data_IF_328142401908
#
_entry.id   IF_328142401908
#
_cell.length_a   1.000
_cell.length_b   1.000
_cell.length_c   1.000
_cell.angle_alpha   90.00
_cell.angle_beta   90.00
_cell.angle_gamma   90.00
#
_symmetry.space_group_name_H-M   'P 1'
#
loop_
_entity.id
_entity.type
_entity.pdbx_description
1 polymer ?
#
# COMPACT_ATOMS: atom_id res chain seq x y z
N UNK A 1 19.99 -79.67 3.27
CA UNK A 1 18.79 -78.59 4.26
C UNK A 1 19.78 -77.72 4.26
N UNK A 2 21.26 -76.95 4.73
CA UNK A 2 21.91 -76.19 4.93
C UNK A 2 21.96 -75.07 3.43
N UNK A 3 21.78 -75.35 2.36
CA UNK A 3 21.75 -74.23 1.59
C UNK A 3 20.70 -73.53 1.05
N UNK A 4 19.75 -74.37 1.64
CA UNK A 4 18.58 -73.31 1.06
C UNK A 4 17.67 -72.54 2.42
N UNK A 5 18.20 -72.81 3.91
CA UNK A 5 18.61 -71.79 5.35
C UNK A 5 19.54 -70.86 5.22
N UNK A 6 20.26 -70.69 4.20
CA UNK A 6 21.38 -69.55 3.69
C UNK A 6 21.11 -68.59 2.83
N UNK A 7 20.38 -68.98 1.70
CA UNK A 7 19.36 -68.35 0.61
C UNK A 7 18.41 -67.96 1.15
N UNK A 8 17.43 -68.37 2.25
CA UNK A 8 15.89 -67.83 2.54
C UNK A 8 16.61 -66.64 4.01
N UNK A 9 17.75 -66.99 4.33
CA UNK A 9 18.26 -66.09 5.17
C UNK A 9 18.98 -64.56 4.30
N UNK A 10 19.20 -65.19 3.47
CA UNK A 10 19.58 -64.05 2.35
C UNK A 10 18.86 -63.02 1.52
N UNK A 11 17.68 -63.63 1.13
CA UNK A 11 16.62 -62.90 0.57
C UNK A 11 15.59 -61.86 1.59
N UNK A 12 15.70 -62.48 3.56
CA UNK A 12 15.42 -62.25 4.39
C UNK A 12 16.32 -60.80 4.43
N UNK A 13 16.95 -60.80 4.71
CA UNK A 13 18.15 -59.39 4.83
C UNK A 13 18.11 -58.42 3.52
N UNK A 14 18.04 -59.23 2.02
CA UNK A 14 17.71 -58.08 0.90
C UNK A 14 16.27 -57.93 1.16
N UNK A 15 15.10 -58.15 1.20
CA UNK A 15 14.16 -57.98 1.78
C UNK A 15 13.73 -56.54 2.77
N UNK A 16 14.32 -56.95 4.05
CA UNK A 16 14.67 -55.83 4.96
C UNK A 16 15.47 -54.81 4.79
N UNK A 17 16.86 -54.91 3.80
CA UNK A 17 16.92 -53.38 3.68
C UNK A 17 16.58 -52.86 2.45
N UNK A 18 15.52 -53.21 1.31
CA UNK A 18 14.58 -52.72 0.80
C UNK A 18 13.76 -51.83 1.14
N UNK A 19 13.28 -52.26 2.15
CA UNK A 19 12.39 -51.94 2.83
C UNK A 19 12.79 -51.03 3.63
N UNK A 20 14.17 -50.59 4.16
CA UNK A 20 14.45 -49.52 5.30
C UNK A 20 14.97 -48.58 3.95
N UNK A 21 15.53 -48.75 2.80
CA UNK A 21 15.53 -47.75 1.89
C UNK A 21 14.12 -46.99 1.07
N UNK A 22 13.23 -47.79 0.82
CA UNK A 22 12.28 -47.26 0.71
C UNK A 22 11.30 -46.64 1.96
N UNK A 23 11.51 -46.64 2.64
CA UNK A 23 11.28 -46.17 4.18
C UNK A 23 12.00 -44.72 4.31
N UNK A 24 12.83 -44.64 3.86
CA UNK A 24 13.65 -43.48 4.06
C UNK A 24 13.80 -42.86 2.97
N UNK A 25 12.79 -41.74 2.70
CA UNK A 25 12.70 -40.72 1.82
C UNK A 25 14.22 -39.88 1.67
N UNK A 26 14.93 -39.85 0.87
CA UNK A 26 16.06 -38.96 1.07
C UNK A 26 16.18 -37.48 1.39
N UNK A 27 16.59 -37.11 2.07
CA UNK A 27 16.37 -35.59 1.98
C UNK A 27 16.14 -34.83 0.82
N UNK A 28 16.91 -35.22 -0.18
CA UNK A 28 16.99 -35.04 -1.58
C UNK A 28 15.45 -35.02 -2.02
N UNK A 29 14.96 -36.01 -1.51
CA UNK A 29 13.66 -36.44 -2.40
C UNK A 29 12.37 -35.40 -1.54
N UNK A 30 12.61 -34.73 -0.66
CA UNK A 30 11.75 -33.99 0.08
C UNK A 30 12.22 -32.86 -0.12
N UNK A 31 13.20 -32.08 -1.38
CA UNK A 31 13.43 -31.11 -1.42
C UNK A 31 13.01 -30.92 -2.93
N UNK A 32 13.09 -32.16 -3.35
CA UNK A 32 12.21 -32.47 -4.69
C UNK A 32 10.83 -31.90 -4.76
N UNK A 33 10.03 -32.42 -3.97
CA UNK A 33 8.74 -32.18 -3.52
C UNK A 33 8.15 -30.78 -3.58
N UNK A 34 9.83 -30.32 -2.59
CA UNK A 34 9.18 -28.63 -2.21
C UNK A 34 9.16 -28.08 -3.82
N UNK A 35 10.45 -28.14 -4.28
CA UNK A 35 10.99 -27.45 -5.96
C UNK A 35 9.78 -27.48 -6.88
N UNK A 36 9.02 -28.42 -6.88
CA UNK A 36 7.94 -29.12 -7.74
C UNK A 36 6.74 -28.39 -7.26
N UNK A 37 6.76 -28.59 -6.45
CA UNK A 37 5.18 -27.66 -5.11
C UNK A 37 5.28 -25.88 -5.68
N UNK A 38 6.71 -25.58 -5.31
CA UNK A 38 6.72 -23.98 -5.52
C UNK A 38 6.50 -23.76 -6.94
N UNK A 39 6.98 -24.42 -7.94
CA UNK A 39 6.80 -24.14 -9.22
C UNK A 39 4.95 -24.31 -9.49
N UNK A 40 4.45 -25.14 -9.14
CA UNK A 40 2.95 -25.22 -9.15
C UNK A 40 2.02 -23.97 -8.57
N UNK A 41 2.75 -23.44 -7.79
CA UNK A 41 2.01 -22.13 -6.94
C UNK A 41 2.57 -21.01 -7.94
N UNK A 42 3.84 -20.96 -8.02
CA UNK A 42 4.23 -19.80 -8.90
C UNK A 42 2.90 -19.95 -10.47
N UNK A 43 3.21 -20.60 -11.07
CA UNK A 43 1.85 -21.25 -12.12
C UNK A 43 0.56 -20.55 -11.90
N UNK A 44 0.04 -21.05 -10.70
CA UNK A 44 -1.23 -20.96 -10.12
C UNK A 44 -1.31 -19.64 -10.27
N UNK A 45 -0.40 -18.82 -9.50
CA UNK A 45 -0.53 -17.27 -9.31
C UNK A 45 -0.18 -16.87 -10.36
N UNK A 46 0.36 -17.15 -11.36
CA UNK A 46 0.53 -16.38 -12.93
C UNK A 46 -0.77 -16.45 -13.44
N UNK A 47 -1.55 -17.67 -13.67
CA UNK A 47 -3.07 -18.10 -14.22
C UNK A 47 -4.04 -17.11 -13.48
N UNK A 48 -3.50 -16.76 -12.24
CA UNK A 48 -4.69 -16.26 -11.14
C UNK A 48 -4.60 -14.27 -11.60
N UNK A 49 -3.23 -14.45 -11.64
CA UNK A 49 -2.94 -12.69 -12.05
C UNK A 49 -2.88 -12.44 -13.47
N UNK A 50 -2.84 -13.99 -14.65
CA UNK A 50 -3.26 -12.79 -16.12
C UNK A 50 -5.11 -13.15 -15.74
N UNK A 51 -5.96 -13.61 -15.41
CA UNK A 51 -7.31 -13.60 -15.13
C UNK A 51 -7.77 -12.03 -14.16
N UNK A 52 -6.98 -11.97 -13.25
CA UNK A 52 -6.89 -10.11 -12.27
C UNK A 52 -6.80 -9.43 -13.61
N UNK A 53 -6.15 -9.77 -14.51
CA UNK A 53 -5.47 -8.44 -14.96
C UNK A 53 -6.89 -8.15 -16.63
N UNK A 54 -7.46 -9.25 -16.95
CA UNK A 54 -8.82 -9.15 -17.63
C UNK A 54 -9.44 -8.29 -16.95
N UNK A 55 -10.00 -8.69 -15.71
CA UNK A 55 -10.66 -8.12 -15.08
C UNK A 55 -10.98 -6.63 -14.12
N UNK A 56 -8.84 -6.54 -14.70
CA UNK A 56 -8.80 -5.36 -13.54
C UNK A 56 -9.50 -3.76 -14.04
N UNK A 57 -10.06 -3.76 -15.67
CA UNK A 57 -10.69 -2.51 -15.62
C UNK A 57 -12.17 -2.51 -14.62
N UNK A 58 -12.14 -3.94 -14.54
CA UNK A 58 -13.60 -3.70 -13.95
C UNK A 58 -13.77 -3.36 -12.10
N UNK A 59 -12.73 -3.85 -11.75
CA UNK A 59 -11.93 -3.78 -10.45
C UNK A 59 -12.09 -2.01 -10.62
N UNK A 60 -11.68 -1.50 -11.01
CA UNK A 60 -10.94 0.05 -11.20
C UNK A 60 -11.77 0.89 -11.47
N UNK A 61 -13.16 0.28 -12.20
CA UNK A 61 -14.60 0.88 -12.43
C UNK A 61 -15.43 0.67 -11.32
N UNK A 62 -15.09 -0.20 -10.46
CA UNK A 62 -16.00 -0.44 -9.22
C UNK A 62 -15.15 0.35 -7.98
N UNK A 63 -13.89 1.04 -7.89
CA UNK A 63 -13.42 2.02 -7.43
C UNK A 63 -14.06 3.40 -7.41
N UNK A 64 -13.65 3.45 -8.87
CA UNK A 64 -13.72 5.11 -9.06
C UNK A 64 -15.57 5.51 -8.75
N UNK A 65 -16.29 4.24 -8.88
CA UNK A 65 -17.92 5.00 -8.73
C UNK A 65 -18.48 5.25 -7.21
N UNK A 66 -17.51 5.08 -5.83
CA UNK A 66 -17.62 5.95 -5.06
C UNK A 66 -17.20 7.16 -5.18
N UNK A 67 -16.04 7.09 -5.41
CA UNK A 67 -14.80 8.82 -6.13
C UNK A 67 -15.38 9.65 -6.45
N UNK A 68 -16.19 9.19 -7.59
CA UNK A 68 -17.35 10.01 -7.91
C UNK A 68 -18.49 10.64 -7.44
N UNK A 69 -19.15 9.70 -6.85
CA UNK A 69 -20.07 10.24 -5.82
C UNK A 69 -19.70 11.44 -5.02
N UNK A 70 -18.53 10.80 -4.30
CA UNK A 70 -17.82 11.91 -3.34
C UNK A 70 -17.03 12.76 -3.70
N UNK A 71 -16.81 12.98 -5.20
CA UNK A 71 -16.25 14.10 -5.71
C UNK A 71 -17.73 15.05 -5.91
N UNK A 72 -18.64 14.54 -6.85
CA UNK A 72 -19.86 15.53 -6.98
C UNK A 72 -20.35 15.97 -5.66
N UNK A 73 -20.82 15.33 -4.67
CA UNK A 73 -21.28 16.01 -3.32
C UNK A 73 -20.22 16.66 -2.60
N UNK A 74 -18.75 16.78 -3.05
CA UNK A 74 -18.12 18.17 -2.96
C UNK A 74 -17.92 19.35 -3.70
N UNK A 75 -18.42 19.08 -4.18
CA UNK A 75 -18.83 20.46 -5.11
C UNK A 75 -17.57 20.53 -6.06
N UNK A 76 -15.93 19.97 -6.58
CA UNK A 76 -15.05 19.69 -7.02
C UNK A 76 -14.85 19.24 -8.26
N UNK A 77 -14.71 19.63 -9.44
CA UNK A 77 -14.89 18.93 -10.70
C UNK A 77 -13.77 18.32 -10.59
N UNK A 78 -14.66 16.79 -11.37
CA UNK A 78 -13.60 15.83 -11.98
C UNK A 78 -12.65 15.74 -12.38
N UNK A 79 -11.80 15.88 -12.19
CA UNK A 79 -10.40 16.24 -12.34
C UNK A 79 -9.79 14.83 -11.33
N UNK A 80 -9.79 13.60 -12.15
CA UNK A 80 -8.41 12.71 -11.22
C UNK A 80 -7.41 13.62 -11.90
N UNK A 81 -6.50 14.31 -11.36
CA UNK A 81 -5.88 15.12 -11.57
C UNK A 81 -4.41 13.77 -11.88
N UNK A 82 -4.63 12.96 -13.31
CA UNK A 82 -3.28 12.05 -13.81
C UNK A 82 -2.23 13.13 -13.53
N UNK A 83 -1.51 13.69 -12.83
CA UNK A 83 -0.24 14.40 -12.96
C UNK A 83 0.81 14.10 -14.11
N UNK A 84 0.68 12.55 -14.47
CA UNK A 84 1.75 11.84 -15.37
C UNK A 84 0.67 10.61 -15.59
N UNK A 85 1.16 10.21 -17.12
CA UNK A 85 0.61 9.58 -17.80
C UNK A 85 0.87 8.28 -17.41
N UNK A 86 1.78 7.74 -16.65
CA UNK A 86 2.44 6.77 -15.81
C UNK A 86 1.62 6.22 -14.73
N UNK A 87 0.68 7.11 -14.18
CA UNK A 87 -0.02 6.85 -13.54
C UNK A 87 -1.09 6.17 -12.92
N UNK A 88 -1.76 6.05 -14.22
CA UNK A 88 -3.03 4.94 -14.29
C UNK A 88 -2.54 3.18 -14.56
N UNK A 89 -1.46 3.44 -15.88
CA UNK A 89 -0.52 2.39 -15.65
C UNK A 89 -0.29 1.72 -14.35
N UNK A 90 0.43 2.35 -13.44
CA UNK A 90 1.12 1.51 -11.98
C UNK A 90 -0.23 1.10 -11.30
N UNK A 91 -1.30 1.87 -11.19
CA UNK A 91 -2.08 1.66 -10.64
C UNK A 91 -2.87 0.93 -11.24
N UNK A 92 -3.38 -0.21 -12.45
CA UNK A 92 -3.60 -0.78 -13.47
C UNK A 92 -2.70 -2.59 -12.45
N UNK A 93 -1.93 -2.13 -12.63
CA UNK A 93 -0.56 -3.51 -12.38
C UNK A 93 -0.74 -3.83 -10.86
N UNK A 94 -0.56 -2.82 -9.95
CA UNK A 94 -0.57 -2.72 -8.64
C UNK A 94 -2.35 -3.09 -8.20
N UNK A 95 -3.09 -3.29 -8.54
CA UNK A 95 -4.46 -3.38 -8.66
C UNK A 95 -4.78 -5.09 -9.17
N UNK A 96 -4.38 -5.47 -10.33
CA UNK A 96 -3.78 -6.61 -10.76
C UNK A 96 -2.66 -7.64 -9.95
N UNK A 97 -2.09 -7.00 -9.20
CA UNK A 97 -1.01 -7.52 -8.58
C UNK A 97 -2.11 -8.26 -7.49
N UNK A 98 -2.04 -7.57 -6.48
CA UNK A 98 -2.98 -7.79 -5.39
C UNK A 98 -4.31 -8.68 -5.62
N UNK A 99 -5.17 -7.94 -6.68
CA UNK A 99 -6.39 -8.83 -6.80
C UNK A 99 -5.85 -10.00 -7.11
N UNK A 100 -4.98 -10.54 -8.26
CA UNK A 100 -4.29 -11.64 -8.70
C UNK A 100 -3.85 -12.51 -6.92
N UNK A 101 -3.59 -11.70 -6.15
CA UNK A 101 -2.77 -12.89 -5.31
C UNK A 101 -3.58 -13.25 -4.20
N UNK A 102 -4.86 -12.06 -4.26
CA UNK A 102 -6.34 -12.31 -3.44
C UNK A 102 -6.80 -14.10 -4.13
N UNK A 103 -6.90 -13.82 -5.91
CA UNK A 103 -7.79 -14.60 -6.42
C UNK A 103 -6.94 -16.10 -6.40
N UNK A 104 -6.08 -15.89 -6.05
CA UNK A 104 -4.71 -17.30 -6.29
C UNK A 104 -4.78 -17.37 -4.63
N UNK A 105 -4.85 -16.68 -3.88
CA UNK A 105 -4.02 -17.15 -2.60
C UNK A 105 -5.28 -18.71 -1.56
N UNK A 106 -6.15 -19.17 -2.19
CA UNK A 106 -6.66 -19.97 -2.07
C UNK A 106 -5.79 -21.28 -2.74
N UNK A 107 -5.41 -21.57 -3.43
CA UNK A 107 -4.71 -21.82 -4.62
C UNK A 107 -2.56 -22.26 -4.22
N UNK A 108 -2.68 -20.97 -3.57
CA UNK A 108 -1.41 -21.07 -3.15
C UNK A 108 -1.08 -21.54 -1.94
N UNK A 109 -2.60 -21.35 -0.91
CA UNK A 109 -2.41 -22.13 0.49
C UNK A 109 -2.73 -23.16 0.57
N UNK A 110 -2.97 -24.13 -0.57
CA UNK A 110 -2.86 -25.55 -0.77
C UNK A 110 -1.98 -25.66 -1.15
N UNK A 111 -1.49 -24.83 -2.20
CA UNK A 111 0.21 -25.71 -2.36
C UNK A 111 1.24 -25.44 -1.33
N UNK A 112 1.33 -24.49 -0.46
CA UNK A 112 1.94 -23.96 0.88
C UNK A 112 1.88 -25.21 1.83
N UNK A 113 0.55 -25.31 1.94
CA UNK A 113 0.44 -26.25 3.20
C UNK A 113 0.67 -27.78 2.63
N UNK A 114 0.57 -27.68 1.69
CA UNK A 114 0.31 -29.43 1.14
C UNK A 114 2.33 -29.58 1.34
N UNK A 115 3.04 -28.56 1.09
CA UNK A 115 4.76 -28.47 1.50
C UNK A 115 4.88 -28.78 2.73
N UNK A 116 3.98 -28.13 3.83
CA UNK A 116 4.15 -28.33 5.20
C UNK A 116 3.95 -29.52 6.16
N UNK A 117 2.99 -30.50 4.84
CA UNK A 117 2.48 -31.53 5.65
C UNK A 117 3.47 -32.50 4.84
N UNK A 118 4.14 -32.82 4.22
CA UNK A 118 5.07 -33.92 3.84
C UNK A 118 5.98 -33.56 4.58
N UNK A 119 6.84 -32.46 5.60
CA UNK A 119 7.16 -32.64 6.64
C UNK A 119 6.72 -33.28 7.80
N UNK A 120 5.34 -33.92 7.93
CA UNK A 120 4.86 -34.33 8.94
C UNK A 120 4.48 -35.68 9.04
N UNK A 121 4.41 -36.46 10.37
CA UNK A 121 4.94 -37.94 9.67
C UNK A 121 3.37 -38.39 8.84
N UNK A 122 3.31 -39.53 8.01
CA UNK A 122 2.52 -39.43 7.25
C UNK A 122 1.10 -40.09 7.96
N UNK A 123 0.86 -40.73 9.10
CA UNK A 123 0.20 -40.94 9.65
C UNK A 123 -1.50 -40.10 10.12
N UNK A 124 -0.69 -38.43 10.06
CA UNK A 124 -1.34 -37.29 10.05
C UNK A 124 -1.90 -36.24 9.48
N UNK A 125 -1.61 -36.96 7.66
CA UNK A 125 -1.98 -36.12 6.63
C UNK A 125 -3.26 -35.85 6.16
N UNK A 126 -4.15 -36.63 7.05
CA UNK A 126 -5.30 -36.59 6.43
C UNK A 126 -6.04 -35.10 6.98
N UNK A 127 -5.79 -34.79 8.21
CA UNK A 127 -6.21 -34.01 8.90
C UNK A 127 -5.89 -32.32 8.48
N UNK A 128 -4.90 -32.41 7.78
CA UNK A 128 -4.21 -31.50 6.64
C UNK A 128 -5.61 -30.92 5.65
N UNK A 129 -5.74 -32.21 4.82
CA UNK A 129 -6.29 -31.59 3.40
C UNK A 129 -7.43 -31.44 4.15
N UNK A 130 -8.64 -31.79 5.41
CA UNK A 130 -9.62 -31.12 5.44
C UNK A 130 -9.13 -29.41 6.13
N UNK A 131 -8.55 -29.14 6.51
CA UNK A 131 -8.41 -27.87 7.08
C UNK A 131 -8.03 -27.04 5.77
N UNK A 132 -7.19 -27.48 4.96
CA UNK A 132 -7.00 -26.29 4.06
C UNK A 132 -8.26 -25.77 3.44
N UNK A 133 -9.13 -26.35 2.91
CA UNK A 133 -10.35 -25.77 2.63
C UNK A 133 -11.20 -25.02 3.03
N UNK A 134 -11.59 -25.05 4.84
CA UNK A 134 -11.65 -24.32 5.29
C UNK A 134 -11.17 -22.87 5.88
N UNK A 135 -10.08 -22.77 5.46
CA UNK A 135 -8.71 -22.03 5.39
C UNK A 135 -9.70 -21.22 4.05
N UNK A 136 -9.73 -21.36 2.68
CA UNK A 136 -9.88 -21.13 1.96
C UNK A 136 -11.44 -20.22 1.83
N UNK A 137 -11.94 -21.45 2.42
CA UNK A 137 -13.64 -20.46 2.35
C UNK A 137 -13.43 -19.10 3.36
N UNK A 138 -12.82 -19.66 4.66
CA UNK A 138 -12.87 -18.54 5.45
C UNK A 138 -12.11 -17.09 4.80
N UNK A 139 -11.20 -17.50 3.72
CA UNK A 139 -10.54 -16.27 3.19
C UNK A 139 -11.22 -15.51 2.54
N UNK A 140 -12.48 -15.91 1.16
CA UNK A 140 -13.13 -15.92 0.60
C UNK A 140 -13.83 -14.71 1.54
N UNK A 141 -14.82 -15.80 2.62
CA UNK A 141 -15.79 -14.71 3.68
C UNK A 141 -14.96 -13.25 3.71
N UNK A 142 -13.93 -13.39 4.04
CA UNK A 142 -13.18 -12.38 4.63
C UNK A 142 -13.39 -11.64 3.60
N UNK A 143 -13.05 -11.91 2.47
CA UNK A 143 -12.75 -10.46 1.35
C UNK A 143 -14.24 -10.35 1.15
N UNK A 144 -15.18 -10.90 1.27
CA UNK A 144 -16.80 -10.41 0.87
C UNK A 144 -16.85 -9.95 2.14
N UNK A 145 -16.16 -9.97 3.28
CA UNK A 145 -16.69 -8.87 4.86
C UNK A 145 -16.01 -7.67 4.54
N UNK A 146 -14.53 -7.87 3.92
CA UNK A 146 -13.72 -6.98 3.80
C UNK A 146 -14.44 -5.58 2.74
N UNK A 147 -14.89 -6.23 1.38
CA UNK A 147 -15.79 -4.99 0.34
C UNK A 147 -16.59 -4.51 1.17
N UNK A 148 -17.56 -5.11 1.75
CA UNK A 148 -19.39 -4.90 2.37
C UNK A 148 -19.23 -4.39 3.79
N UNK A 149 -18.41 -4.01 4.76
CA UNK A 149 -18.25 -3.62 5.87
C UNK A 149 -17.08 -2.85 6.01
N UNK A 150 -15.90 -3.65 5.93
CA UNK A 150 -14.44 -2.24 6.37
C UNK A 150 -14.18 -1.09 5.22
N UNK A 151 -14.44 -1.50 3.63
CA UNK A 151 -14.60 -0.79 2.57
C UNK A 151 -15.38 0.85 2.61
N UNK A 152 -16.60 0.58 3.20
CA UNK A 152 -17.36 1.87 3.35
C UNK A 152 -17.04 2.54 4.57
N UNK A 153 -16.97 2.07 5.71
CA UNK A 153 -15.87 2.39 6.88
C UNK A 153 -14.85 3.30 7.02
N UNK A 154 -14.08 2.95 5.95
CA UNK A 154 -12.98 3.22 5.94
C UNK A 154 -13.45 4.71 4.65
N UNK A 155 -14.25 4.32 3.78
CA UNK A 155 -14.06 6.02 2.96
C UNK A 155 -15.05 6.71 3.59
N UNK A 156 -16.19 6.53 4.39
CA UNK A 156 -16.67 7.83 5.45
C UNK A 156 -15.42 8.16 6.13
N UNK A 157 -14.68 7.54 7.00
CA UNK A 157 -13.45 8.22 7.80
C UNK A 157 -12.78 9.09 6.92
N UNK A 158 -12.29 8.35 5.96
CA UNK A 158 -11.00 9.37 5.05
C UNK A 158 -11.96 10.95 4.36
N UNK A 159 -13.36 10.84 4.18
CA UNK A 159 -14.30 12.12 3.54
C UNK A 159 -14.02 12.81 5.02
N UNK A 160 -14.80 12.27 5.92
CA UNK A 160 -14.70 12.84 7.28
C UNK A 160 -13.40 13.97 8.20
N UNK A 161 -12.28 13.01 7.68
CA UNK A 161 -11.03 13.21 8.23
C UNK A 161 -10.28 14.62 6.85
N UNK A 162 -10.63 14.35 5.70
CA UNK A 162 -10.00 15.04 4.51
C UNK A 162 -11.28 16.13 4.88
N UNK A 163 -12.52 16.28 5.36
CA UNK A 163 -13.20 17.07 5.33
C UNK A 163 -12.77 18.08 6.59
N UNK A 164 -12.26 17.66 7.85
CA UNK A 164 -11.76 18.38 8.85
C UNK A 164 -10.63 18.62 8.93
N UNK A 165 -9.90 18.51 7.33
CA UNK A 165 -8.78 18.93 7.18
C UNK A 165 -8.62 20.36 6.73
N UNK A 166 -9.47 20.09 5.17
CA UNK A 166 -10.21 21.06 4.36
C UNK A 166 -10.90 22.24 4.66
N UNK A 167 -11.75 21.58 6.05
CA UNK A 167 -12.66 22.41 6.77
C UNK A 167 -12.52 23.96 6.44
N UNK A 168 -12.81 25.29 6.36
CA UNK A 168 -12.14 26.27 6.40
C UNK A 168 -11.44 27.10 7.57
N UNK A 169 -11.50 26.08 8.40
CA UNK A 169 -10.77 26.64 9.39
C UNK A 169 -9.28 26.32 9.33
N UNK A 170 -9.02 25.13 8.61
CA UNK A 170 -7.41 25.29 7.52
C UNK A 170 -6.80 25.71 6.57
N UNK A 171 -8.24 26.26 6.09
CA UNK A 171 -7.76 26.35 4.36
C UNK A 171 -8.31 27.58 3.87
N UNK A 172 -8.29 28.82 5.00
CA UNK A 172 -8.07 30.28 4.60
C UNK A 172 -6.67 30.62 4.85
N UNK A 173 -6.23 30.57 3.24
CA UNK A 173 -4.84 31.34 3.30
C UNK A 173 -5.20 32.79 3.50
N UNK A 174 -6.63 33.13 3.68
CA UNK A 174 -6.62 34.62 4.64
C UNK A 174 -6.17 34.86 6.12
N UNK A 175 -6.20 33.67 6.63
CA UNK A 175 -5.67 33.76 8.39
C UNK A 175 -4.47 33.71 8.33
N UNK A 176 -3.75 32.91 7.50
CA UNK A 176 -1.64 33.68 6.90
C UNK A 176 -1.84 35.13 7.01
N UNK A 177 -2.30 35.66 5.99
CA UNK A 177 -2.37 36.55 5.54
C UNK A 177 -2.65 38.17 6.70
N UNK A 178 -4.12 37.56 7.54
CA UNK A 178 -4.11 38.39 8.86
C UNK A 178 -3.16 38.43 9.92
N UNK A 179 -2.82 37.40 9.80
CA UNK A 179 -1.81 37.00 11.35
C UNK A 179 -0.36 37.34 11.09
N UNK A 180 -0.07 37.36 9.76
CA UNK A 180 1.05 38.31 9.25
C UNK A 180 0.72 39.93 8.94
N UNK A 181 -0.14 40.25 8.57
CA UNK A 181 -0.22 41.82 8.55
C UNK A 181 -0.55 42.06 10.28
N UNK A 182 -1.15 41.47 10.97
CA UNK A 182 -1.72 41.59 12.12
C UNK A 182 0.00 41.94 13.20
N UNK A 183 0.67 41.14 13.05
CA UNK A 183 2.23 40.75 13.25
C UNK A 183 3.31 42.50 12.85
N UNK A 184 2.75 42.82 11.33
CA UNK A 184 3.81 43.66 10.67
C UNK A 184 3.30 45.21 11.40
N UNK A 185 1.74 44.84 11.34
CA UNK A 185 0.95 46.07 11.60
C UNK A 185 1.61 46.74 13.48
N UNK A 186 2.24 45.68 14.42
CA UNK A 186 2.21 45.46 15.79
C UNK A 186 3.67 46.00 15.67
N UNK A 187 4.61 46.74 15.28
CA UNK A 187 5.58 46.93 14.95
C UNK A 187 5.91 48.47 14.94
N UNK A 188 4.61 48.90 13.86
CA UNK A 188 4.43 50.04 13.64
C UNK A 188 3.78 51.19 15.08
N UNK A 189 3.72 50.91 15.65
CA UNK A 189 3.09 50.93 16.73
C UNK A 189 3.85 51.69 18.14
N UNK A 190 5.44 51.13 17.43
CA UNK A 190 6.46 51.48 19.39
C UNK A 190 7.29 51.49 18.27
N UNK A 191 7.62 52.35 16.95
CA UNK A 191 8.59 53.56 16.46
C UNK A 191 7.95 54.78 16.98
N UNK A 192 7.26 55.29 17.47
CA UNK A 192 6.68 56.96 17.64
C UNK A 192 7.08 57.21 19.34
N UNK A 193 7.64 56.51 20.27
CA UNK A 193 7.32 57.14 20.89
C UNK A 193 8.78 56.89 22.34
N UNK A 194 9.82 57.24 21.52
CA UNK A 194 11.51 57.47 21.89
C UNK A 194 11.59 59.19 21.52
N UNK A 195 11.55 59.98 21.91
CA UNK A 195 12.58 61.08 21.98
C UNK A 195 13.66 61.01 23.20
N UNK A 196 14.95 61.74 23.26
CA UNK A 196 14.55 63.07 23.91
C UNK A 196 15.96 63.89 22.58
N UNK A 197 15.53 64.92 22.61
CA UNK A 197 16.23 66.36 22.94
C UNK A 197 17.50 66.43 23.06
N UNK A 198 18.33 67.27 22.02
CA UNK A 198 19.86 67.74 22.30
C UNK A 198 19.72 68.72 21.09
N UNK A 199 19.82 69.85 21.45
CA UNK A 199 20.99 71.44 21.39
C UNK A 199 21.24 72.34 19.71
N UNK A 200 20.43 72.71 19.24
CA UNK A 200 21.59 73.69 19.14
C UNK A 200 20.55 74.66 18.89
N UNK A 201 20.48 76.05 19.35
CA UNK A 201 19.91 77.60 19.19
C UNK A 201 20.47 78.31 17.58
N UNK A 202 19.76 79.05 17.19
CA UNK A 202 20.07 79.54 15.75
C UNK A 202 21.45 80.46 15.81
N UNK A 203 21.81 80.83 14.81
CA UNK A 203 22.45 82.51 14.36
C UNK A 203 22.44 82.63 12.75
N UNK A 204 22.29 84.30 12.60
CA UNK A 204 22.95 84.52 11.59
C UNK A 204 23.63 84.03 10.23
N UNK A 205 23.57 84.01 9.18
CA UNK A 205 24.53 85.06 8.00
C UNK A 205 23.77 85.08 6.55
N UNK A 206 23.39 85.55 5.90
CA UNK A 206 23.32 86.29 4.66
C UNK A 206 23.15 85.35 3.37
N UNK A 207 22.00 86.23 2.60
CA UNK A 207 22.08 86.49 1.48
C UNK A 207 23.12 86.63 0.38
N UNK A 208 23.30 86.97 -0.69
CA UNK A 208 22.48 86.44 -2.21
C UNK A 208 23.20 85.45 -2.96
N UNK A 209 22.69 84.83 -3.91
CA UNK A 209 22.74 84.77 -5.48
C UNK A 209 22.16 84.07 -6.39
N UNK A 210 21.69 84.35 -6.84
CA UNK A 210 20.79 84.33 -8.36
C UNK A 210 22.14 84.36 -9.54
N UNK A 211 21.66 83.57 -10.53
CA UNK A 211 20.54 82.92 -10.90
C UNK A 211 21.05 81.56 -11.62
N UNK A 212 19.57 80.78 -12.42
CA UNK A 212 19.95 80.71 -13.83
C UNK A 212 19.12 79.17 -14.08
N UNK A 213 18.27 79.51 -15.08
CA UNK A 213 17.97 78.61 -16.62
C UNK A 213 16.57 77.94 -15.80
N UNK A 214 15.32 77.93 -16.22
CA UNK A 214 14.70 77.89 -17.18
C UNK A 214 13.69 77.05 -17.32
N UNK A 215 12.38 76.98 -17.65
CA UNK A 215 11.80 76.69 -18.91
C UNK A 215 12.07 75.26 -19.00
N UNK A 216 10.36 74.38 -19.20
CA UNK A 216 9.50 74.99 -19.40
C UNK A 216 8.05 73.85 -18.98
N UNK A 217 6.90 74.44 -18.92
CA UNK A 217 5.64 73.63 -19.81
C UNK A 217 5.19 72.16 -18.83
#
# INVERSE_FOLDING_TARGET
MAQNDEQENNQIKKKDRDFFDTTRMSFGDHLMELRARMIKSICGFLVAFIVCLCFAKHILGFITVPLMVALEASGHEQQLVTTSLQAPFMMWIKISLFGGLFLGSPWIFYQLWGFVSSGLYPSKRRYVNIFVPFAAVLFIMGGISFIVIVAPISFNFFITFNNKLTAPAFSEKSTYHRFVSKILSKDDEVADSTGPDRFSNGNEEKNPVSPDADADA
#
